data_IF_139874527344
#
_entry.id   IF_139874527344
#
_cell.length_a   1.000
_cell.length_b   1.000
_cell.length_c   1.000
_cell.angle_alpha   90.00
_cell.angle_beta   90.00
_cell.angle_gamma   90.00
#
_symmetry.space_group_name_H-M   'P 1'
#
loop_
_entity.id
_entity.type
_entity.pdbx_description
1 polymer ?
#
# COMPACT_ATOMS: atom_id res chain seq x y z
N UNK A 1 13.80 14.96 -2.68
CA UNK A 1 14.49 14.40 -1.55
C UNK A 1 13.74 13.75 -0.84
N UNK A 2 13.73 12.19 0.16
CA UNK A 2 13.71 11.69 0.01
C UNK A 2 13.95 12.11 1.70
N UNK A 3 12.68 11.66 2.51
CA UNK A 3 12.93 11.77 3.62
C UNK A 3 13.93 10.85 4.71
N UNK A 4 14.28 11.51 5.84
CA UNK A 4 14.95 10.18 6.54
C UNK A 4 14.43 9.01 6.75
N UNK A 5 12.89 8.36 7.08
CA UNK A 5 11.87 8.13 7.28
C UNK A 5 11.78 7.13 6.23
N UNK A 6 11.42 7.59 5.31
CA UNK A 6 11.16 7.17 3.93
C UNK A 6 12.45 6.64 3.49
N UNK A 7 13.72 6.90 3.87
CA UNK A 7 14.97 6.15 3.01
C UNK A 7 14.89 4.69 4.20
N UNK A 8 14.79 4.70 5.43
CA UNK A 8 14.68 3.50 6.19
C UNK A 8 13.25 2.61 5.63
N UNK A 9 12.62 3.25 5.32
CA UNK A 9 11.32 2.65 5.02
C UNK A 9 11.71 1.72 3.54
N UNK A 10 12.47 2.50 2.05
CA UNK A 10 12.95 1.72 1.09
C UNK A 10 13.96 0.57 1.27
N UNK A 11 15.02 1.36 2.59
CA UNK A 11 15.65 -0.09 2.65
C UNK A 11 15.25 -1.04 3.39
N UNK A 12 14.17 -1.17 4.44
CA UNK A 12 13.61 -2.63 4.68
C UNK A 12 12.80 -3.35 2.85
N UNK A 13 12.26 -2.81 2.65
CA UNK A 13 11.48 -2.90 1.37
C UNK A 13 12.35 -3.88 0.39
N UNK A 14 13.65 -3.33 0.68
CA UNK A 14 14.83 -3.62 -0.56
C UNK A 14 15.43 -4.70 0.07
N UNK A 15 15.34 -4.56 1.34
CA UNK A 15 15.97 -6.15 1.51
C UNK A 15 15.40 -7.04 2.24
N UNK A 16 13.22 -6.69 1.66
CA UNK A 16 12.33 -7.96 1.84
C UNK A 16 11.96 -8.30 0.57
N UNK A 17 12.62 -8.00 -0.92
CA UNK A 17 12.51 -8.41 -2.34
C UNK A 17 12.38 -9.91 -2.24
N UNK A 18 13.14 -10.33 -2.09
CA UNK A 18 13.32 -12.19 -2.28
C UNK A 18 12.15 -12.89 -1.52
N UNK A 19 11.66 -12.07 0.01
CA UNK A 19 10.53 -12.82 0.38
C UNK A 19 9.37 -12.29 0.26
N UNK A 20 9.17 -10.89 -0.61
CA UNK A 20 8.05 -10.38 -0.43
C UNK A 20 6.43 -10.77 -1.12
N UNK A 21 7.01 -11.47 -2.24
CA UNK A 21 6.28 -12.68 -3.08
C UNK A 21 5.53 -13.75 -2.52
N UNK A 22 6.16 -14.24 -1.81
CA UNK A 22 6.07 -15.54 -0.69
C UNK A 22 4.78 -15.17 0.58
N UNK A 23 4.49 -13.88 0.88
CA UNK A 23 4.37 -13.32 2.27
C UNK A 23 2.80 -12.13 1.89
N UNK A 24 2.82 -12.00 0.26
CA UNK A 24 2.09 -10.46 0.20
C UNK A 24 0.93 -11.51 -0.75
N UNK A 25 0.23 -12.33 -0.44
CA UNK A 25 -1.07 -13.24 -0.48
C UNK A 25 -2.21 -12.01 -0.02
N UNK A 26 -2.51 -11.68 0.78
CA UNK A 26 -3.32 -10.61 1.06
C UNK A 26 -2.82 -9.20 -0.22
N UNK A 27 -1.87 -8.59 -0.43
CA UNK A 27 -0.89 -7.95 -1.47
C UNK A 27 -1.63 -7.97 -2.97
N UNK A 28 -1.73 -9.51 -3.36
CA UNK A 28 -1.90 -9.94 -4.34
C UNK A 28 -3.57 -9.87 -4.47
N UNK A 29 -4.03 -10.55 -3.85
CA UNK A 29 -5.60 -10.56 -3.76
C UNK A 29 -6.64 -9.00 -3.42
N UNK A 30 -5.54 -8.27 -3.06
CA UNK A 30 -6.31 -6.61 -3.42
C UNK A 30 -6.28 -6.47 -4.83
N UNK A 31 -4.93 -6.84 -4.78
CA UNK A 31 -4.65 -6.09 -6.76
C UNK A 31 -5.58 -6.45 -7.69
N UNK A 32 -6.12 -8.10 -7.32
CA UNK A 32 -7.00 -8.89 -8.46
C UNK A 32 -8.50 -7.81 -8.24
N UNK A 33 -8.75 -7.40 -6.87
CA UNK A 33 -9.61 -7.30 -6.85
C UNK A 33 -9.67 -5.43 -7.05
N UNK A 34 -8.91 -4.88 -6.97
CA UNK A 34 -8.61 -3.63 -7.34
C UNK A 34 -9.04 -3.26 -8.91
N UNK A 35 -8.23 -4.35 -9.62
CA UNK A 35 -8.63 -4.44 -11.20
C UNK A 35 -9.36 -4.98 -11.67
N UNK A 36 -10.22 -5.80 -11.49
CA UNK A 36 -10.99 -6.81 -12.05
C UNK A 36 -12.02 -6.28 -12.63
N UNK A 37 -13.16 -4.89 -12.55
CA UNK A 37 -13.41 -4.86 -13.58
C UNK A 37 -13.30 -3.20 -14.20
N UNK A 38 -11.68 -2.96 -13.84
CA UNK A 38 -11.35 -1.85 -14.33
C UNK A 38 -10.85 -1.48 -15.88
N UNK A 39 -10.91 -0.89 -16.81
CA UNK A 39 -10.27 -0.65 -18.11
C UNK A 39 -9.16 0.28 -17.88
N UNK A 40 -8.10 0.86 -18.30
CA UNK A 40 -6.87 1.40 -18.08
C UNK A 40 -6.54 1.20 -19.93
N UNK A 41 -6.30 3.08 -20.05
CA UNK A 41 -5.70 3.16 -21.16
C UNK A 41 -4.89 4.18 -21.20
N UNK A 42 -3.97 4.71 -22.38
CA UNK A 42 -3.22 5.70 -22.08
C UNK A 42 -1.40 5.51 -21.53
N UNK A 43 -1.16 7.00 -21.04
CA UNK A 43 -0.29 6.67 -19.79
C UNK A 43 -0.59 6.40 -18.46
N UNK A 44 -0.35 5.25 -17.89
CA UNK A 44 -0.48 4.60 -16.59
C UNK A 44 0.52 4.99 -15.35
N UNK A 45 0.86 5.53 -14.42
CA UNK A 45 1.21 5.74 -13.07
C UNK A 45 1.01 4.28 -12.20
N UNK A 46 2.08 3.44 -11.69
CA UNK A 46 1.55 2.50 -11.12
C UNK A 46 2.58 2.85 -9.65
N UNK A 47 1.84 3.28 -8.64
CA UNK A 47 2.56 3.95 -7.56
C UNK A 47 3.09 3.15 -6.76
N UNK A 48 4.06 2.71 -5.87
CA UNK A 48 4.86 1.60 -5.11
C UNK A 48 4.19 0.01 -5.71
N UNK A 49 4.85 0.15 -6.96
CA UNK A 49 4.88 -1.37 -7.63
C UNK A 49 5.01 -2.83 -6.88
N UNK A 50 5.93 -2.40 -5.70
CA UNK A 50 6.57 -3.77 -5.68
C UNK A 50 6.87 -4.06 -6.11
N UNK A 51 7.33 -6.22 -6.03
CA UNK A 51 7.20 -6.71 -7.10
C UNK A 51 6.77 -7.01 -8.55
N UNK A 52 5.71 -6.00 -9.04
CA UNK A 52 6.03 -5.70 -10.33
C UNK A 52 4.11 -6.40 -10.70
N UNK A 53 3.48 -7.40 -9.73
CA UNK A 53 2.28 -8.46 -10.31
C UNK A 53 1.32 -7.16 -11.41
N UNK A 54 0.98 -6.15 -10.25
CA UNK A 54 0.03 -5.12 -11.01
C UNK A 54 0.11 -4.78 -12.49
N UNK A 55 1.47 -4.26 -12.27
CA UNK A 55 2.31 -3.66 -13.52
C UNK A 55 2.11 -4.40 -14.51
N UNK A 56 2.75 -5.48 -14.47
CA UNK A 56 2.70 -6.06 -15.44
C UNK A 56 1.23 -6.74 -16.01
N UNK A 57 0.29 -7.28 -15.04
CA UNK A 57 -0.98 -7.39 -15.45
C UNK A 57 -1.75 -6.39 -16.23
N UNK A 58 -1.60 -4.88 -15.70
CA UNK A 58 -2.23 -4.16 -16.70
C UNK A 58 -1.56 -3.68 -17.89
N UNK A 59 -0.17 -3.85 -18.09
CA UNK A 59 0.60 -4.01 -19.25
C UNK A 59 0.06 -5.04 -20.07
N UNK A 60 -0.35 -6.06 -19.79
CA UNK A 60 -0.51 -7.11 -20.66
C UNK A 60 -1.98 -7.75 -21.09
N UNK A 61 -3.00 -6.99 -20.04
CA UNK A 61 -4.29 -6.84 -20.36
C UNK A 61 -5.28 -5.81 -20.27
N UNK A 62 -4.32 -4.62 -20.40
CA UNK A 62 -5.16 -3.31 -20.97
C UNK A 62 -4.76 -2.35 -22.29
N UNK A 63 -5.25 -1.47 -22.92
CA UNK A 63 -5.14 -0.86 -24.17
C UNK A 63 -3.99 0.66 -23.45
N UNK A 64 -3.04 0.34 -22.86
CA UNK A 64 -2.13 0.70 -22.44
C UNK A 64 -1.22 1.89 -23.53
N UNK A 65 -0.35 2.66 -23.49
CA UNK A 65 0.73 3.18 -24.29
C UNK A 65 1.65 2.99 -23.86
N UNK A 66 1.81 3.12 -22.14
CA UNK A 66 2.78 2.53 -21.73
C UNK A 66 2.35 2.96 -19.68
N UNK A 67 3.29 2.02 -19.21
CA UNK A 67 3.01 2.37 -17.60
C UNK A 67 4.27 2.39 -16.56
N UNK A 68 4.24 3.24 -16.09
CA UNK A 68 5.32 3.34 -14.95
C UNK A 68 5.08 3.45 -13.54
N UNK A 69 6.40 2.59 -13.76
CA UNK A 69 6.51 1.47 -12.48
C UNK A 69 6.96 2.14 -10.93
N UNK A 70 6.57 2.95 -10.25
CA UNK A 70 7.46 3.83 -9.28
C UNK A 70 7.29 2.94 -8.09
N UNK A 71 8.42 2.90 -7.50
CA UNK A 71 8.68 2.47 -5.91
C UNK A 71 10.12 3.23 -5.87
N UNK A 72 9.66 3.61 -4.37
CA UNK A 72 11.00 4.16 -3.42
C UNK A 72 12.34 3.11 -3.15
N UNK A 73 11.83 1.53 -2.90
CA UNK A 73 13.09 1.07 -3.02
C UNK A 73 13.55 0.30 -4.42
N UNK A 74 14.99 0.61 -5.01
CA UNK A 74 15.46 0.23 -5.83
C UNK A 74 15.52 -1.05 -6.23
N UNK A 75 15.69 -1.93 -5.41
CA UNK A 75 15.29 -3.85 -5.46
C UNK A 75 14.24 -4.18 -5.98
N UNK A 76 13.30 -3.52 -5.29
CA UNK A 76 11.67 -3.91 -6.11
C UNK A 76 11.72 -3.41 -7.82
N UNK A 77 12.95 -2.56 -7.83
CA UNK A 77 12.28 -1.76 -9.61
C UNK A 77 13.27 -3.35 -10.59
N UNK A 78 14.05 -3.75 -10.01
CA UNK A 78 15.11 -4.59 -10.43
C UNK A 78 14.49 -6.42 -10.99
N UNK A 79 12.97 -6.39 -10.33
CA UNK A 79 12.17 -7.51 -10.45
C UNK A 79 11.87 -8.03 -12.16
N UNK A 80 11.75 -9.12 -11.91
CA UNK A 80 11.42 -9.88 -13.94
C UNK A 80 10.27 -9.38 -13.76
N UNK A 81 9.19 -9.36 -13.20
CA UNK A 81 7.79 -8.97 -14.02
C UNK A 81 8.02 -7.67 -14.58
N UNK A 82 8.83 -6.53 -14.11
CA UNK A 82 9.14 -5.50 -14.71
C UNK A 82 9.67 -5.31 -15.62
N UNK A 83 9.67 -6.64 -16.59
CA UNK A 83 10.59 -6.58 -17.24
C UNK A 83 9.64 -6.83 -18.89
N UNK A 84 9.26 -5.75 -19.40
CA UNK A 84 7.99 -5.50 -20.34
C UNK A 84 8.32 -4.20 -20.81
N UNK A 85 8.06 -4.48 -22.68
CA UNK A 85 8.45 -3.35 -23.46
C UNK A 85 7.40 -1.90 -22.73
N UNK A 86 6.54 -1.92 -22.39
CA UNK A 86 5.54 -0.71 -21.92
C UNK A 86 6.02 -0.64 -20.65
N UNK A 87 6.83 -1.00 -19.24
CA UNK A 87 7.02 -0.80 -18.50
C UNK A 87 8.19 0.19 -18.24
N UNK A 88 7.86 1.45 -17.57
CA UNK A 88 9.52 1.98 -17.50
C UNK A 88 9.47 2.15 -15.75
N UNK A 89 10.10 1.36 -15.10
CA UNK A 89 10.78 1.62 -13.34
C UNK A 89 11.61 2.62 -13.42
N UNK A 90 10.74 3.70 -12.41
CA UNK A 90 11.35 5.02 -12.11
C UNK A 90 11.52 4.82 -10.31
N UNK A 91 12.55 5.24 -9.55
CA UNK A 91 12.56 5.46 -7.82
C UNK A 91 12.37 6.48 -8.10
N UNK A 92 11.05 6.84 -7.08
CA UNK A 92 10.62 7.66 -6.67
C UNK A 92 9.98 7.93 -5.25
N UNK A 93 9.71 8.88 -4.44
CA UNK A 93 8.84 9.05 -3.34
C UNK A 93 7.57 9.75 -3.87
N UNK A 94 6.34 8.70 -3.21
CA UNK A 94 5.24 8.68 -3.97
C UNK A 94 4.60 10.52 -3.32
N UNK A 95 5.27 10.80 -2.00
CA UNK A 95 5.18 12.31 -1.05
C UNK A 95 5.40 13.55 -2.75
N UNK A 96 6.40 13.19 -3.08
CA UNK A 96 7.16 14.10 -4.36
C UNK A 96 7.00 13.52 -5.74
N UNK A 97 6.06 13.27 -6.28
CA UNK A 97 5.87 12.90 -7.51
C UNK A 97 7.16 13.22 -8.86
N UNK A 98 8.11 12.94 -9.31
CA UNK A 98 9.02 13.53 -10.31
C UNK A 98 8.10 13.95 -11.90
N UNK A 99 7.04 14.33 -12.10
CA UNK A 99 6.32 14.22 -13.38
C UNK A 99 5.95 15.54 -13.31
N UNK A 100 5.46 16.18 -14.21
CA UNK A 100 4.56 17.11 -14.96
C UNK A 100 3.26 17.12 -14.49
N UNK A 101 2.32 18.38 -14.10
CA UNK A 101 0.91 18.46 -14.29
C UNK A 101 0.92 17.45 -15.34
N UNK A 102 -0.54 16.88 -15.26
CA UNK A 102 -1.59 15.92 -16.20
C UNK A 102 -0.51 15.47 -17.47
N UNK A 103 0.09 14.52 -16.80
CA UNK A 103 1.30 13.97 -17.38
C UNK A 103 0.25 12.24 -17.38
N UNK A 104 -0.18 11.46 -16.79
CA UNK A 104 -1.12 10.28 -16.84
C UNK A 104 -2.40 10.20 -16.74
N UNK A 105 -3.09 9.44 -17.78
CA UNK A 105 -4.65 9.49 -17.63
C UNK A 105 -4.80 8.28 -17.01
N UNK A 106 -4.11 7.65 -16.13
CA UNK A 106 -4.97 6.82 -15.23
C UNK A 106 -3.39 6.83 -14.05
N UNK A 107 -3.81 6.47 -12.66
CA UNK A 107 -2.94 6.37 -11.83
C UNK A 107 -3.76 5.05 -11.02
N UNK A 108 -2.80 4.21 -10.73
CA UNK A 108 -3.19 2.97 -9.81
C UNK A 108 -2.48 2.99 -9.03
N UNK A 109 -2.54 2.47 -7.45
CA UNK A 109 -1.81 1.88 -6.43
C UNK A 109 -2.73 0.79 -5.62
N UNK A 110 -1.66 0.10 -5.17
CA UNK A 110 -2.44 -1.18 -4.33
C UNK A 110 -1.03 -0.98 -3.29
N UNK A 111 -1.69 -1.12 -1.94
CA UNK A 111 -0.74 -1.23 -0.44
C UNK A 111 0.77 -0.62 -0.42
N UNK A 112 0.05 0.53 -0.75
CA UNK A 112 1.51 1.45 -1.01
C UNK A 112 1.39 2.95 -0.11
N UNK A 113 0.13 3.51 -0.11
CA UNK A 113 -0.17 4.50 0.59
C UNK A 113 -0.56 4.58 1.87
N UNK A 114 0.03 3.43 2.48
CA UNK A 114 0.01 3.72 4.33
C UNK A 114 0.99 4.03 4.93
N UNK A 115 2.05 3.69 3.83
CA UNK A 115 3.49 4.68 4.22
C UNK A 115 3.53 5.97 4.09
N UNK A 116 2.46 6.45 3.70
CA UNK A 116 3.02 8.12 3.88
C UNK A 116 2.58 9.01 4.91
N UNK A 117 3.17 9.91 5.45
CA UNK A 117 2.49 10.47 6.40
C UNK A 117 1.85 11.61 6.10
N UNK A 118 1.34 11.85 4.88
CA UNK A 118 0.12 13.12 4.68
C UNK A 118 -0.44 12.44 3.63
N UNK A 119 -1.95 11.81 3.77
CA UNK A 119 -2.53 11.72 2.72
C UNK A 119 -3.34 12.92 2.11
N UNK A 120 -3.03 14.14 2.94
CA UNK A 120 -3.39 15.28 2.37
C UNK A 120 -2.04 15.77 1.07
N UNK A 121 -0.88 15.54 1.26
CA UNK A 121 0.21 15.92 0.41
C UNK A 121 0.21 15.22 -0.96
N UNK A 122 -0.13 13.98 -0.82
CA UNK A 122 -0.47 12.82 -1.63
C UNK A 122 -1.80 13.04 -2.72
N UNK A 123 -2.75 13.39 -2.54
CA UNK A 123 -4.05 13.65 -2.76
C UNK A 123 -3.77 15.41 -3.58
N UNK A 124 -2.67 15.82 -3.22
CA UNK A 124 -2.67 17.23 -4.27
C UNK A 124 -1.49 16.57 -5.47
N UNK A 125 -0.68 16.15 -4.96
CA UNK A 125 0.19 14.86 -6.13
C UNK A 125 -0.42 14.07 -7.07
N UNK A 126 -1.70 13.74 -6.82
CA UNK A 126 -2.30 12.74 -7.31
C UNK A 126 -3.28 13.49 -8.56
N UNK A 127 -4.12 14.43 -7.74
CA UNK A 127 -4.63 15.64 -8.48
C UNK A 127 -3.55 16.34 -9.82
N UNK A 128 -2.17 16.73 -9.17
CA UNK A 128 -1.60 17.30 -10.13
C UNK A 128 -0.98 16.54 -11.53
N UNK A 129 -1.01 15.24 -11.07
CA UNK A 129 -0.26 14.67 -12.13
C UNK A 129 -1.06 14.25 -13.02
N UNK A 130 -2.29 13.77 -12.88
CA UNK A 130 -3.43 12.75 -13.23
C UNK A 130 -3.82 14.53 -14.46
N UNK A 131 -4.14 13.66 -15.75
CA UNK A 131 -4.64 14.63 -16.59
C UNK A 131 -6.24 14.93 -16.80
N UNK A 132 -7.14 15.70 -17.23
CA UNK A 132 -7.89 15.96 -17.26
C UNK A 132 -8.55 15.15 -17.96
N UNK A 133 -10.11 14.43 -17.17
CA UNK A 133 -10.88 13.25 -16.73
C UNK A 133 -9.64 11.95 -16.64
N UNK A 134 -9.09 12.04 -16.14
CA UNK A 134 -7.69 10.88 -15.74
C UNK A 134 -8.06 10.23 -14.48
N UNK A 135 -8.37 8.79 -14.67
CA UNK A 135 -8.71 7.81 -13.75
C UNK A 135 -7.80 7.36 -12.54
N UNK A 136 -8.19 6.94 -11.16
CA UNK A 136 -7.42 6.74 -10.33
C UNK A 136 -8.21 5.12 -9.50
N UNK A 137 -7.19 4.34 -9.44
CA UNK A 137 -7.65 3.48 -8.42
C UNK A 137 -7.08 3.17 -7.39
N UNK A 138 -7.50 3.40 -6.22
CA UNK A 138 -6.13 3.08 -5.26
C UNK A 138 -6.94 1.88 -4.30
N UNK A 139 -5.79 1.01 -3.75
CA UNK A 139 -6.62 0.10 -2.90
C UNK A 139 -5.55 0.15 -1.21
N UNK A 140 -6.11 1.19 -0.12
CA UNK A 140 -5.34 1.72 0.88
C UNK A 140 -5.80 0.74 1.96
N UNK A 141 -4.58 0.22 2.30
CA UNK A 141 -4.87 -0.28 3.91
C UNK A 141 -4.99 0.85 5.14
N UNK A 142 -6.36 0.78 5.53
CA UNK A 142 -6.46 1.94 6.86
C UNK A 142 -7.06 1.51 8.17
N UNK A 143 -7.55 2.12 8.86
CA UNK A 143 -7.70 1.65 10.35
C UNK A 143 -8.33 0.36 10.63
N UNK A 144 -8.38 -0.65 11.18
CA UNK A 144 -8.75 -1.70 11.61
C UNK A 144 -7.69 -3.14 11.19
N UNK A 145 -6.78 -2.62 10.54
CA UNK A 145 -5.50 -3.44 9.85
C UNK A 145 -4.43 -3.78 11.18
N UNK A 146 -4.52 -4.90 10.76
CA UNK A 146 -3.45 -5.59 12.31
C UNK A 146 -3.85 -5.87 13.21
N UNK A 147 -5.41 -5.82 13.57
CA UNK A 147 -6.35 -5.12 14.72
C UNK A 147 -6.25 -6.70 15.81
N UNK A 148 -6.19 -7.38 15.23
CA UNK A 148 -5.75 -9.22 16.30
C UNK A 148 -4.29 -8.56 16.78
N UNK A 149 -3.66 -8.02 16.27
CA UNK A 149 -1.65 -8.09 16.26
C UNK A 149 -2.25 -6.84 17.68
N UNK A 150 -2.84 -5.61 17.18
CA UNK A 150 -2.88 -4.80 18.16
C UNK A 150 -3.82 -4.72 19.53
N UNK A 151 -4.82 -5.47 19.36
CA UNK A 151 -5.42 -6.60 20.82
C UNK A 151 -4.22 -6.85 21.38
N UNK A 152 -4.03 -7.99 21.07
CA UNK A 152 -3.07 -9.03 21.87
C UNK A 152 -2.14 -8.07 22.41
N UNK A 153 -1.08 -7.18 21.78
CA UNK A 153 -0.29 -6.22 22.57
C UNK A 153 -0.89 -5.19 23.63
N UNK A 154 -2.30 -5.24 23.15
CA UNK A 154 -2.78 -3.90 23.79
C UNK A 154 -3.16 -5.18 26.00
N UNK A 155 -2.59 -6.42 25.78
CA UNK A 155 -2.93 -7.28 26.82
C UNK A 155 -1.58 -7.22 27.27
N UNK A 156 -0.29 -7.00 26.46
CA UNK A 156 1.30 -7.25 27.01
C UNK A 156 1.60 -5.90 27.81
N UNK A 157 1.55 -4.82 26.75
CA UNK A 157 1.80 -3.78 27.66
C UNK A 157 0.78 -2.83 26.80
N UNK A 158 0.75 -1.33 27.36
CA UNK A 158 0.50 -0.41 26.87
C UNK A 158 0.91 0.61 25.91
N UNK A 159 1.93 -0.32 24.79
CA UNK A 159 3.15 0.62 23.94
C UNK A 159 1.82 -0.02 22.60
N UNK A 160 2.43 0.82 21.56
CA UNK A 160 1.76 0.16 20.17
C UNK A 160 2.99 -0.03 19.39
N UNK A 161 2.61 -1.42 18.88
CA UNK A 161 3.77 -2.27 18.31
C UNK A 161 3.66 -2.48 16.60
N UNK A 162 2.58 -1.70 16.20
CA UNK A 162 2.15 -1.63 14.85
C UNK A 162 2.14 -0.03 14.22
N UNK A 163 2.29 0.34 13.05
CA UNK A 163 2.26 1.30 12.68
C UNK A 163 0.79 2.00 12.48
N UNK A 164 0.39 3.09 12.82
CA UNK A 164 -1.05 3.65 12.63
C UNK A 164 -1.08 3.93 11.38
N UNK A 165 -2.74 3.04 11.00
CA UNK A 165 -2.98 3.28 9.46
C UNK A 165 -4.32 4.68 9.74
N UNK A 166 -4.45 5.95 8.86
CA UNK A 166 -5.44 6.38 8.80
C UNK A 166 -6.50 5.37 8.31
N UNK A 167 -7.93 6.59 8.66
CA UNK A 167 -9.03 5.92 8.71
C UNK A 167 -9.52 6.32 7.34
N UNK A 168 -10.57 5.64 6.86
CA UNK A 168 -10.95 5.58 5.71
C UNK A 168 -11.77 7.03 5.02
N UNK A 169 -12.05 7.79 5.87
CA UNK A 169 -13.04 8.92 5.71
C UNK A 169 -11.49 9.99 5.43
N UNK A 170 -10.40 9.71 6.50
CA UNK A 170 -9.53 10.68 6.39
C UNK A 170 -9.22 10.80 4.73
N UNK A 171 -9.03 9.68 4.08
CA UNK A 171 -8.66 9.55 2.63
C UNK A 171 -9.80 9.90 1.87
N UNK A 172 -11.01 9.71 2.13
CA UNK A 172 -12.01 10.11 0.77
C UNK A 172 -12.04 11.42 1.17
N UNK A 173 -11.97 12.35 2.26
CA UNK A 173 -11.95 13.69 2.55
C UNK A 173 -10.49 14.04 1.84
N UNK A 174 -9.83 13.72 1.69
CA UNK A 174 -8.51 14.63 1.35
C UNK A 174 -8.60 14.40 -0.32
N UNK A 175 -8.80 12.95 -0.75
CA UNK A 175 -9.13 13.25 -2.29
C UNK A 175 -9.88 14.08 -3.00
N UNK A 176 -11.33 14.41 -2.34
CA UNK A 176 -12.28 15.18 -2.48
C UNK A 176 -11.74 16.44 -2.51
N UNK A 177 -10.96 17.36 -1.63
CA UNK A 177 -10.95 18.16 -0.99
C UNK A 177 -9.70 18.88 -1.97
N UNK A 178 -8.79 18.44 -2.65
CA UNK A 178 -7.85 18.52 -3.91
C UNK A 178 -9.08 18.86 -5.43
N UNK A 179 -10.25 18.22 -5.34
CA UNK A 179 -11.10 18.62 -6.62
C UNK A 179 -11.08 17.13 -7.35
N UNK A 180 -10.47 16.01 -7.13
CA UNK A 180 -10.92 14.80 -7.55
C UNK A 180 -12.33 14.12 -7.13
N UNK A 181 -12.75 13.69 -8.05
CA UNK A 181 -14.11 13.16 -7.90
C UNK A 181 -14.37 11.71 -7.85
N UNK A 182 -15.07 10.88 -6.44
CA UNK A 182 -14.75 9.96 -6.09
C UNK A 182 -16.36 9.09 -6.80
N UNK A 183 -16.32 7.97 -7.98
CA UNK A 183 -16.78 7.47 -8.00
C UNK A 183 -17.76 6.45 -7.49
N UNK A 184 -17.04 5.38 -6.74
CA UNK A 184 -17.39 4.71 -6.07
C UNK A 184 -16.19 4.17 -4.93
N UNK A 185 -16.86 3.79 -4.12
CA UNK A 185 -15.39 3.13 -2.89
C UNK A 185 -16.34 1.99 -2.07
N UNK A 186 -15.27 0.92 -2.05
CA UNK A 186 -15.71 0.01 -0.24
C UNK A 186 -14.58 -0.33 -0.08
N UNK A 187 -15.04 -0.57 1.32
CA UNK A 187 -14.06 -1.38 2.12
C UNK A 187 -13.53 -3.02 2.31
N UNK A 188 -13.20 -3.56 1.82
CA UNK A 188 -12.65 -4.87 2.27
C UNK A 188 -11.62 -5.34 3.11
N UNK A 189 -12.03 -6.93 3.75
CA UNK A 189 -10.80 -7.11 4.78
C UNK A 189 -9.98 -8.80 3.90
N UNK A 190 -8.61 -8.32 4.03
CA UNK A 190 -7.80 -9.55 3.29
C UNK A 190 -7.27 -10.04 4.65
N UNK A 191 -7.04 -11.17 4.84
CA UNK A 191 -6.70 -12.42 5.89
C UNK A 191 -5.46 -13.12 5.32
N UNK A 192 -4.64 -13.23 6.00
CA UNK A 192 -3.39 -14.38 6.26
C UNK A 192 -3.65 -14.81 7.36
N UNK A 193 -3.14 -16.38 7.24
CA UNK A 193 -3.29 -16.93 8.22
C UNK A 193 -1.42 -17.74 8.26
N UNK A 194 -0.98 -17.82 9.98
CA UNK A 194 0.16 -18.47 10.23
C UNK A 194 0.11 -19.44 11.01
N UNK A 195 1.36 -20.23 11.23
CA UNK A 195 0.73 -21.59 12.13
C UNK A 195 1.68 -21.12 13.35
N UNK A 196 1.72 -19.91 13.46
CA UNK A 196 2.78 -19.04 14.53
C UNK A 196 2.41 -18.00 15.11
N UNK A 197 2.74 -17.30 16.08
CA UNK A 197 2.67 -15.99 16.33
C UNK A 197 4.17 -15.41 16.12
N UNK A 198 5.15 -16.27 15.79
CA UNK A 198 6.80 -16.35 15.84
C UNK A 198 6.63 -16.26 14.30
N UNK A 199 6.08 -16.92 13.39
CA UNK A 199 6.25 -16.90 11.89
C UNK A 199 5.02 -15.80 11.60
N UNK A 200 4.71 -15.19 12.08
CA UNK A 200 3.43 -14.16 11.97
C UNK A 200 4.60 -12.72 12.06
N UNK A 201 5.28 -12.90 12.64
CA UNK A 201 6.15 -11.32 13.29
C UNK A 201 7.04 -11.23 12.48
N UNK A 202 7.72 -12.28 11.91
CA UNK A 202 8.82 -12.58 11.45
C UNK A 202 8.21 -12.22 9.95
N UNK A 203 6.73 -12.58 9.40
CA UNK A 203 6.48 -11.65 8.25
C UNK A 203 6.39 -10.46 8.25
N UNK A 204 5.91 -10.01 9.07
CA UNK A 204 5.59 -8.75 9.02
C UNK A 204 7.12 -7.76 8.99
N UNK A 205 8.15 -8.36 9.91
CA UNK A 205 9.61 -7.47 10.40
C UNK A 205 10.10 -7.87 8.44
N UNK A 206 9.74 -9.01 7.63
CA UNK A 206 10.33 -8.90 6.56
C UNK A 206 9.84 -7.96 5.16
N UNK A 207 8.64 -7.17 5.55
CA UNK A 207 7.67 -6.53 4.82
C UNK A 207 8.03 -5.07 5.13
N UNK A 208 8.66 -4.81 6.47
CA UNK A 208 8.69 -3.72 7.10
C UNK A 208 7.54 -3.07 7.78
N UNK A 209 6.58 -3.66 7.75
CA UNK A 209 5.34 -3.27 8.68
C UNK A 209 5.76 -2.98 10.04
N UNK A 210 6.70 -3.27 10.83
CA UNK A 210 6.77 -2.87 12.21
C UNK A 210 8.29 -1.80 12.45
N UNK A 211 8.60 -1.23 11.40
CA UNK A 211 10.02 -0.70 11.04
C UNK A 211 9.91 0.80 11.97
N UNK A 212 9.06 1.72 11.91
CA UNK A 212 8.32 2.84 12.82
C UNK A 212 8.38 2.58 13.97
N UNK A 213 8.16 1.60 14.97
CA UNK A 213 8.18 1.49 15.98
C UNK A 213 9.06 0.45 17.26
N UNK A 214 9.28 -0.09 16.04
CA UNK A 214 11.31 -0.83 17.14
C UNK A 214 12.04 -0.29 17.35
N UNK A 215 12.19 1.11 16.60
CA UNK A 215 13.08 2.42 16.21
C UNK A 215 13.26 3.34 17.34
N UNK A 216 11.50 3.45 17.97
CA UNK A 216 11.58 3.89 19.27
C UNK A 216 11.71 2.94 20.79
N UNK A 217 11.77 2.01 21.00
CA UNK A 217 11.84 1.12 21.53
C UNK A 217 13.25 0.39 21.75
N UNK A 218 13.81 0.99 22.48
CA UNK A 218 15.19 0.73 23.06
C UNK A 218 15.40 -0.46 23.94
N UNK A 219 14.47 -1.53 23.44
CA UNK A 219 14.46 -2.41 24.82
C UNK A 219 13.97 -4.14 24.16
N UNK A 220 15.10 -5.24 23.86
CA UNK A 220 14.63 -6.29 23.41
C UNK A 220 13.53 -6.25 24.35
N UNK A 221 12.31 -7.10 23.97
CA UNK A 221 10.93 -7.43 24.52
C UNK A 221 11.59 -8.67 25.41
N UNK A 222 11.43 -9.08 26.78
CA UNK A 222 11.82 -10.03 27.65
C UNK A 222 10.81 -10.87 27.07
N UNK A 223 11.36 -12.35 26.98
CA UNK A 223 10.97 -13.50 27.00
C UNK A 223 9.61 -13.84 27.56
N UNK A 224 9.13 -13.42 28.72
CA UNK A 224 7.88 -12.98 29.53
C UNK A 224 6.81 -12.41 28.42
N UNK A 225 7.48 -11.43 27.71
CA UNK A 225 6.50 -10.04 26.59
C UNK A 225 5.99 -11.31 25.45
N UNK A 226 7.01 -11.56 25.15
CA UNK A 226 6.55 -12.55 23.91
C UNK A 226 5.55 -13.56 24.00
N UNK A 227 6.05 -14.63 25.41
CA UNK A 227 5.53 -15.55 25.81
C UNK A 227 3.85 -15.07 25.83
N UNK A 228 3.21 -14.17 26.47
CA UNK A 228 2.49 -12.91 26.69
C UNK A 228 1.62 -13.47 25.18
N UNK A 229 2.13 -12.77 24.26
CA UNK A 229 1.74 -12.21 22.77
C UNK A 229 1.16 -13.83 22.57
N UNK A 230 2.02 -14.37 21.98
CA UNK A 230 1.74 -16.05 21.92
C UNK A 230 0.65 -16.49 22.41
N UNK A 231 0.53 -16.50 23.53
CA UNK A 231 -1.11 -16.40 24.72
C UNK A 231 -1.89 -15.91 23.94
N UNK A 232 -2.26 -14.81 23.98
CA UNK A 232 -3.00 -13.48 23.32
C UNK A 232 -3.40 -13.64 21.63
N UNK A 233 -2.32 -14.30 21.29
CA UNK A 233 -2.68 -14.84 19.98
C UNK A 233 -3.16 -16.12 19.41
N UNK A 234 -3.16 -17.17 20.44
CA UNK A 234 -3.58 -18.24 20.46
C UNK A 234 -5.02 -17.85 20.48
N UNK A 235 -5.64 -17.21 21.08
CA UNK A 235 -7.05 -16.93 21.05
C UNK A 235 -8.14 -16.67 20.02
N UNK A 236 -6.78 -16.07 19.12
CA UNK A 236 -7.50 -16.00 17.12
C UNK A 236 -7.45 -16.92 16.62
N UNK A 237 -7.07 -18.24 17.30
CA UNK A 237 -6.24 -19.43 15.89
C UNK A 237 -7.93 -20.08 15.62
N UNK A 238 -7.90 -20.17 14.48
CA UNK A 238 -8.86 -20.55 13.31
C UNK A 238 -8.10 -22.12 12.88
N UNK A 239 -8.68 -22.76 12.07
CA UNK A 239 -8.38 -24.17 11.51
C UNK A 239 -6.98 -23.48 10.34
N UNK A 240 -7.22 -22.49 9.87
CA UNK A 240 -5.93 -22.41 8.97
C UNK A 240 -4.80 -21.55 9.82
N UNK A 241 -5.03 -21.40 10.77
CA UNK A 241 -4.06 -20.67 11.40
C UNK A 241 -4.22 -19.59 12.10
N UNK A 242 -3.04 -19.08 12.96
CA UNK A 242 -3.59 -17.39 13.36
C UNK A 242 -3.77 -16.57 12.28
N UNK A 243 -4.78 -15.66 12.32
CA UNK A 243 -5.21 -15.15 11.23
C UNK A 243 -4.85 -14.03 11.86
N UNK A 244 -4.49 -12.66 10.54
CA UNK A 244 -3.91 -11.63 10.46
C UNK A 244 -4.65 -11.14 9.49
N UNK A 245 -5.20 -9.55 9.79
CA UNK A 245 -6.03 -8.99 8.44
C UNK A 245 -5.73 -7.52 7.99
N UNK A 246 -5.87 -7.35 7.03
CA UNK A 246 -5.69 -5.71 6.25
C UNK A 246 -7.22 -5.08 6.10
N UNK A 247 -7.52 -4.24 6.73
CA UNK A 247 -8.72 -3.16 5.94
C UNK A 247 -7.86 -2.63 4.94
N UNK A 248 -9.19 -2.86 4.59
CA UNK A 248 -8.20 -1.98 2.23
C UNK A 248 -9.65 -1.18 1.69
N UNK A 249 -9.42 0.15 1.53
CA UNK A 249 -10.38 1.08 0.99
C UNK A 249 -9.49 0.92 0.05
N UNK A 250 -10.76 0.68 -1.20
CA UNK A 250 -10.67 0.83 -2.45
C UNK A 250 -11.79 1.89 -2.99
N UNK A 251 -10.73 2.88 -3.84
CA UNK A 251 -11.41 3.96 -3.72
C UNK A 251 -11.07 3.91 -5.36
N UNK A 252 -12.37 4.35 -6.63
CA UNK A 252 -12.40 4.69 -7.37
C UNK A 252 -12.81 5.61 -8.33
N UNK A 253 -11.97 6.78 -8.96
CA UNK A 253 -12.49 8.29 -9.44
C UNK A 253 -11.77 8.62 -10.56
N UNK A 254 -11.90 10.16 -10.77
CA UNK A 254 -10.99 10.91 -11.59
C UNK A 254 -11.15 12.29 -11.47
N UNK A 255 -10.35 12.65 -12.32
CA UNK A 255 -10.08 14.23 -11.99
C UNK A 255 -10.73 14.95 -13.03
N UNK A 256 -11.70 15.74 -12.39
CA UNK A 256 -12.89 16.72 -13.18
C UNK A 256 -12.25 17.21 -14.40
N UNK A 257 -12.86 17.56 -15.57
CA UNK A 257 -12.45 18.48 -16.23
C UNK A 257 -13.13 19.95 -15.89
N UNK A 258 -13.01 20.81 -16.06
CA UNK A 258 -12.84 22.00 -15.58
C UNK A 258 -13.99 22.90 -16.82
N UNK A 259 -13.49 22.26 -17.93
CA UNK A 259 -14.24 22.56 -19.00
C UNK A 259 -15.88 22.53 -19.29
N UNK A 260 -15.87 21.35 -18.21
CA UNK A 260 -17.73 21.13 -18.27
C UNK A 260 -18.67 21.95 -17.38
N UNK A 261 -17.95 23.07 -16.32
CA UNK A 261 -18.75 23.22 -14.90
C UNK A 261 -19.10 24.88 -15.60
N UNK A 262 -18.73 25.33 -16.49
CA UNK A 262 -19.15 26.61 -17.25
C UNK A 262 -20.47 26.44 -17.94
N UNK A 263 -21.65 25.59 -18.31
CA UNK A 263 -22.74 25.51 -18.97
C UNK A 263 -23.65 25.76 -17.86
#
# INVERSE_FOLDING_TARGET
NMTAFNQRVAQRFGSAASHYDAQALAQRQSAQQLIAEQTLQGRVLDIGCGTGWLTRHIAEHNPIDSIVALDIALPMLKAEQLQHPLIVPIQADAAFLPFKENSFDAVVSNFALQWLTSPQSFAQELARVLAQDGQFCLAIPVDGTLSELNQAWAKVDSSRHTNQFFASLTWLKVLQSVGLTIKSYHQSAFYQYYDSTKALLKSLKAIGANELQQARQHGMWGRGQLLALEQAMEHYRQPQGIPLHYEVLMVYGQKANLQHISE
#
